data_IF_901040869692
#
_entry.id   IF_901040869692
#
_cell.length_a   1.000
_cell.length_b   1.000
_cell.length_c   1.000
_cell.angle_alpha   90.00
_cell.angle_beta   90.00
_cell.angle_gamma   90.00
#
_symmetry.space_group_name_H-M   'P 1'
#
loop_
_entity.id
_entity.type
_entity.pdbx_description
1 polymer ?
#
# COMPACT_ATOMS: atom_id res chain seq x y z
N UNK A 1 -24.24 -6.73 -21.87
CA UNK A 1 -24.26 -5.10 -21.23
C UNK A 1 -25.40 -4.20 -22.15
N UNK A 2 -25.23 -4.27 -22.98
CA UNK A 2 -26.68 -3.61 -23.90
C UNK A 2 -28.11 -3.61 -23.16
N UNK A 3 -28.38 -5.08 -22.79
CA UNK A 3 -29.78 -5.28 -22.03
C UNK A 3 -29.82 -4.45 -21.00
N UNK A 4 -28.78 -4.74 -19.96
CA UNK A 4 -29.17 -3.94 -18.71
C UNK A 4 -29.09 -2.77 -18.96
N UNK A 5 -28.50 -2.08 -19.46
CA UNK A 5 -28.48 -0.65 -19.96
C UNK A 5 -29.98 -0.20 -20.35
N UNK A 6 -30.57 -0.89 -21.49
CA UNK A 6 -31.81 -0.59 -22.01
C UNK A 6 -33.17 -0.48 -20.76
N UNK A 7 -32.64 -1.88 -20.00
CA UNK A 7 -33.66 -1.75 -18.54
C UNK A 7 -33.46 -0.40 -17.76
N UNK A 8 -32.03 0.15 -17.57
CA UNK A 8 -32.11 1.20 -16.57
C UNK A 8 -32.17 2.61 -17.38
N UNK A 9 -32.35 2.80 -18.69
CA UNK A 9 -32.67 3.82 -19.20
C UNK A 9 -34.57 3.67 -19.73
N UNK A 10 -34.91 2.71 -19.51
CA UNK A 10 -36.55 2.60 -19.64
C UNK A 10 -37.51 2.57 -18.26
N UNK A 11 -36.74 2.26 -16.90
CA UNK A 11 -37.44 1.88 -15.61
C UNK A 11 -37.98 3.33 -15.44
N UNK A 12 -36.94 4.94 -15.71
CA UNK A 12 -37.79 6.18 -15.31
C UNK A 12 -39.09 6.71 -16.11
N UNK A 13 -38.92 6.49 -17.17
CA UNK A 13 -40.00 6.61 -18.16
C UNK A 13 -41.16 5.60 -18.13
N UNK A 14 -41.07 4.51 -17.42
CA UNK A 14 -42.40 3.61 -17.05
C UNK A 14 -42.69 4.08 -15.15
N UNK A 15 -41.84 4.48 -14.59
CA UNK A 15 -42.39 4.90 -13.36
C UNK A 15 -42.77 6.50 -13.54
N UNK A 16 -42.31 7.31 -14.35
CA UNK A 16 -43.10 9.08 -14.67
C UNK A 16 -44.16 8.27 -14.90
N UNK A 17 -44.54 7.56 -16.02
CA UNK A 17 -45.57 7.40 -16.41
C UNK A 17 -46.82 6.63 -15.56
N UNK A 18 -46.55 5.63 -14.83
CA UNK A 18 -47.22 5.36 -13.76
C UNK A 18 -47.21 6.04 -12.40
N UNK A 19 -46.58 6.80 -12.00
CA UNK A 19 -46.78 7.89 -10.94
C UNK A 19 -47.74 8.72 -11.17
N UNK A 20 -47.58 9.58 -12.71
CA UNK A 20 -48.15 10.76 -13.06
C UNK A 20 -49.90 9.82 -13.52
N UNK A 21 -49.90 8.61 -13.98
CA UNK A 21 -51.10 7.82 -14.40
C UNK A 21 -51.86 7.65 -13.38
N UNK A 22 -51.77 7.24 -11.93
CA UNK A 22 -51.96 7.07 -10.64
C UNK A 22 -52.76 8.68 -10.21
N UNK A 23 -51.77 9.54 -10.09
CA UNK A 23 -52.21 10.81 -9.91
C UNK A 23 -52.89 11.68 -10.23
N UNK A 24 -53.49 11.47 -12.01
CA UNK A 24 -54.86 11.60 -12.56
C UNK A 24 -55.89 10.60 -12.39
N UNK A 25 -55.82 9.09 -11.85
CA UNK A 25 -57.04 8.38 -11.31
C UNK A 25 -57.10 8.46 -10.14
N UNK A 26 -56.78 9.30 -9.17
CA UNK A 26 -56.47 10.22 -7.89
C UNK A 26 -57.43 11.17 -7.75
N UNK A 27 -57.66 12.02 -8.80
CA UNK A 27 -58.56 13.11 -9.28
C UNK A 27 -58.07 14.42 -8.32
N UNK A 28 -56.74 14.27 -8.33
CA UNK A 28 -55.98 15.69 -7.81
C UNK A 28 -55.92 16.71 -9.37
N UNK A 29 -56.25 17.91 -8.75
CA UNK A 29 -55.80 19.18 -10.00
C UNK A 29 -54.23 18.75 -10.28
N UNK A 30 -53.47 18.67 -10.81
CA UNK A 30 -52.40 18.70 -11.62
C UNK A 30 -52.14 19.52 -12.54
N UNK A 31 -51.58 21.10 -12.20
CA UNK A 31 -50.82 22.22 -12.40
C UNK A 31 -49.61 21.52 -13.34
N UNK A 32 -49.29 22.29 -14.56
CA UNK A 32 -48.28 21.96 -15.57
C UNK A 32 -47.31 22.18 -14.79
N UNK A 33 -47.40 23.22 -13.78
CA UNK A 33 -46.19 23.54 -13.07
C UNK A 33 -45.57 23.02 -11.95
N UNK A 34 -46.47 22.19 -11.83
CA UNK A 34 -46.00 21.69 -10.80
C UNK A 34 -45.73 19.94 -10.98
N UNK A 35 -45.93 19.50 -11.95
CA UNK A 35 -46.05 18.64 -12.18
C UNK A 35 -44.20 18.65 -13.31
N UNK A 36 -44.07 19.56 -14.40
CA UNK A 36 -42.88 19.91 -14.34
C UNK A 36 -41.85 20.08 -13.20
N UNK A 37 -41.96 20.48 -12.34
CA UNK A 37 -41.28 21.15 -11.24
C UNK A 37 -40.74 19.94 -10.63
N UNK A 38 -41.93 19.37 -10.08
CA UNK A 38 -41.55 17.89 -9.53
C UNK A 38 -40.61 17.01 -10.66
N UNK A 39 -41.00 16.57 -11.27
CA UNK A 39 -40.27 15.68 -12.33
C UNK A 39 -39.00 16.22 -12.65
N UNK A 40 -38.31 17.29 -12.60
CA UNK A 40 -36.83 17.57 -12.50
C UNK A 40 -36.45 17.52 -11.53
N UNK A 41 -37.34 18.08 -10.07
CA UNK A 41 -36.17 17.49 -9.24
C UNK A 41 -35.82 16.25 -8.42
N UNK A 42 -36.74 15.41 -9.48
CA UNK A 42 -36.62 14.24 -9.63
C UNK A 42 -35.67 13.21 -10.39
N UNK A 43 -35.06 13.60 -11.19
CA UNK A 43 -34.44 13.57 -12.23
C UNK A 43 -32.85 14.12 -11.56
N UNK A 44 -32.82 15.67 -11.10
CA UNK A 44 -31.56 16.10 -11.18
C UNK A 44 -31.15 15.10 -9.45
N UNK A 45 -31.94 14.75 -8.71
CA UNK A 45 -32.00 13.94 -7.33
C UNK A 45 -31.71 12.34 -7.69
N UNK A 46 -32.06 11.96 -8.80
CA UNK A 46 -31.66 10.20 -8.92
C UNK A 46 -30.48 9.80 -9.56
N UNK A 47 -29.52 10.97 -10.55
CA UNK A 47 -27.97 10.60 -10.31
C UNK A 47 -26.96 10.94 -9.02
N UNK A 48 -27.08 12.13 -8.04
CA UNK A 48 -26.13 11.65 -7.18
C UNK A 48 -26.69 10.59 -6.33
N UNK A 49 -28.32 10.05 -5.71
CA UNK A 49 -28.35 8.92 -5.53
C UNK A 49 -27.97 7.35 -5.86
N UNK A 50 -27.40 7.52 -7.07
CA UNK A 50 -26.63 6.77 -7.77
C UNK A 50 -25.29 6.62 -7.39
N UNK A 51 -24.49 8.00 -7.84
CA UNK A 51 -23.32 7.63 -7.63
C UNK A 51 -22.94 7.81 -5.75
N UNK A 52 -23.53 7.96 -5.25
CA UNK A 52 -23.31 8.33 -3.73
C UNK A 52 -22.85 7.16 -2.82
N UNK A 53 -23.54 5.72 -3.29
CA UNK A 53 -22.66 4.54 -2.50
C UNK A 53 -21.52 4.27 -3.38
N UNK A 54 -21.16 4.60 -4.67
CA UNK A 54 -19.97 4.63 -5.01
C UNK A 54 -18.99 5.52 -4.66
N UNK A 55 -19.45 6.94 -4.18
CA UNK A 55 -18.56 7.30 -3.02
C UNK A 55 -17.89 7.32 -1.94
N UNK A 56 -18.85 6.26 -1.08
CA UNK A 56 -18.77 5.97 -0.36
C UNK A 56 -17.49 4.63 -0.40
N UNK A 57 -17.46 3.74 -1.38
CA UNK A 57 -16.23 2.50 -1.23
C UNK A 57 -15.22 3.39 -1.71
N UNK A 58 -15.44 4.48 -2.53
CA UNK A 58 -13.93 5.32 -2.80
C UNK A 58 -13.52 5.64 -1.76
N UNK A 59 -14.32 6.14 -0.83
CA UNK A 59 -13.68 6.49 0.44
C UNK A 59 -12.88 5.24 1.46
N UNK A 60 -13.75 4.33 1.22
CA UNK A 60 -13.03 3.28 2.45
C UNK A 60 -12.03 2.82 1.24
N UNK A 61 -11.84 2.81 0.37
CA UNK A 61 -10.80 1.80 -0.25
C UNK A 61 -9.49 3.52 -0.09
N UNK A 62 -9.65 4.32 -0.29
CA UNK A 62 -8.81 5.83 -0.04
C UNK A 62 -8.45 5.57 1.61
N UNK A 63 -9.35 5.27 2.47
CA UNK A 63 -8.88 5.05 3.92
C UNK A 63 -7.98 4.29 3.94
N UNK A 64 -8.07 2.72 3.28
CA UNK A 64 -7.36 1.25 3.45
C UNK A 64 -6.02 1.82 3.08
N UNK A 65 -5.83 2.68 1.33
CA UNK A 65 -5.15 2.85 0.86
C UNK A 65 -3.88 4.04 2.13
N UNK A 66 -4.46 4.74 2.69
CA UNK A 66 -3.95 5.95 2.78
C UNK A 66 -3.31 4.83 4.55
N UNK A 67 -3.97 4.09 4.82
CA UNK A 67 -3.38 3.28 6.44
C UNK A 67 -2.22 2.27 5.67
N UNK A 68 -2.32 1.98 4.58
CA UNK A 68 -0.91 1.40 3.64
C UNK A 68 0.35 2.16 3.22
N UNK A 69 0.12 3.74 3.20
CA UNK A 69 1.34 4.33 2.82
C UNK A 69 1.52 4.87 4.36
N UNK A 70 0.69 5.50 5.66
CA UNK A 70 1.18 5.57 7.38
C UNK A 70 1.99 4.37 7.66
N UNK A 71 1.61 3.33 7.31
CA UNK A 71 2.86 1.79 7.55
C UNK A 71 3.82 1.82 7.32
N UNK A 72 4.16 2.47 5.63
CA UNK A 72 5.33 2.50 5.23
C UNK A 72 6.41 3.72 5.19
N UNK A 73 5.73 4.14 5.75
CA UNK A 73 6.31 5.87 5.97
C UNK A 73 6.83 5.92 7.04
N UNK A 74 6.30 4.90 7.88
CA UNK A 74 6.89 4.67 9.60
C UNK A 74 7.48 3.59 9.70
N UNK A 75 8.08 2.69 8.26
CA UNK A 75 8.87 1.67 8.42
C UNK A 75 10.52 2.23 9.36
N UNK A 76 11.35 1.58 9.46
CA UNK A 76 12.60 1.81 9.43
C UNK A 76 13.06 2.03 8.65
N UNK A 77 13.79 3.17 8.46
CA UNK A 77 14.70 3.24 7.14
C UNK A 77 16.32 2.35 7.69
N UNK A 78 16.69 1.73 6.83
CA UNK A 78 18.46 0.96 7.17
C UNK A 78 19.07 2.19 7.50
N UNK A 79 20.17 2.24 8.94
CA UNK A 79 20.36 3.57 9.47
C UNK A 79 22.07 3.37 8.55
N UNK A 80 22.16 4.40 8.43
CA UNK A 80 23.67 4.67 7.65
C UNK A 80 24.84 4.73 8.26
N UNK A 81 24.56 4.57 9.76
CA UNK A 81 25.58 4.54 10.42
C UNK A 81 25.48 3.17 11.24
N UNK A 82 24.43 1.85 10.41
CA UNK A 82 24.71 0.70 10.80
C UNK A 82 26.67 0.01 10.38
N UNK A 83 27.03 0.43 9.58
CA UNK A 83 28.48 0.19 9.23
C UNK A 83 29.67 1.35 9.30
N UNK A 84 30.47 1.20 10.22
CA UNK A 84 31.19 1.98 10.97
C UNK A 84 32.76 2.11 9.94
N UNK A 85 32.32 3.17 9.05
CA UNK A 85 33.51 3.60 8.08
C UNK A 85 34.46 4.90 8.19
N UNK A 86 35.50 3.36 8.35
CA UNK A 86 36.94 4.73 9.35
C UNK A 86 37.55 5.48 7.90
N UNK A 87 37.53 6.45 7.49
CA UNK A 87 38.34 7.33 6.70
C UNK A 87 39.63 7.35 6.52
N UNK A 88 40.32 6.90 7.80
CA UNK A 88 41.52 7.03 7.91
C UNK A 88 41.86 5.34 7.24
N UNK A 89 42.77 5.48 5.76
CA UNK A 89 43.48 4.22 5.76
C UNK A 89 44.47 3.07 6.68
N UNK A 90 44.67 3.81 7.53
CA UNK A 90 46.21 3.35 8.86
C UNK A 90 46.22 2.39 9.14
N UNK A 91 44.79 1.94 9.67
CA UNK A 91 44.13 0.10 9.67
C UNK A 91 45.36 -1.01 8.44
N UNK A 92 45.38 -2.18 9.42
CA UNK A 92 46.03 -3.32 8.38
C UNK A 92 44.81 -4.05 7.70
N UNK A 93 43.57 -3.75 8.63
CA UNK A 93 42.33 -4.47 8.45
C UNK A 93 41.29 -3.95 7.46
N UNK A 94 40.93 -4.48 6.86
CA UNK A 94 39.77 -3.52 5.47
C UNK A 94 38.47 -4.22 5.71
N UNK A 95 38.39 -5.23 6.55
CA UNK A 95 36.64 -5.63 6.87
C UNK A 95 36.93 -6.46 8.36
N UNK A 96 36.13 -5.49 9.12
CA UNK A 96 36.21 -6.44 10.91
C UNK A 96 34.48 -6.62 11.12
N UNK A 97 33.93 -7.75 11.38
CA UNK A 97 32.33 -8.42 11.57
C UNK A 97 32.96 -8.83 13.06
N UNK A 98 32.38 -8.01 14.46
CA UNK A 98 32.69 -8.92 15.85
C UNK A 98 31.20 -9.01 16.55
N UNK A 99 30.84 -10.25 16.34
CA UNK A 99 29.67 -10.70 17.23
C UNK A 99 28.72 -10.43 16.41
N UNK A 100 28.32 -10.17 14.78
CA UNK A 100 27.40 -9.19 14.20
C UNK A 100 26.32 -10.64 13.90
N UNK A 101 24.77 -9.67 14.12
CA UNK A 101 23.55 -10.63 13.40
C UNK A 101 23.12 -9.30 13.15
N UNK A 102 22.26 -10.05 12.04
CA UNK A 102 21.65 -9.36 10.96
C UNK A 102 20.45 -10.03 10.29
N UNK A 103 19.11 -9.39 10.60
CA UNK A 103 17.71 -9.35 9.96
C UNK A 103 17.95 -8.87 8.44
N UNK A 104 16.98 -9.53 7.54
CA UNK A 104 16.45 -8.59 6.31
C UNK A 104 15.08 -8.36 6.61
N UNK A 105 14.63 -8.39 8.05
CA UNK A 105 12.94 -8.17 7.92
C UNK A 105 13.20 -7.23 9.17
N UNK A 106 12.53 -6.12 9.80
CA UNK A 106 12.41 -5.09 10.43
C UNK A 106 11.06 -5.67 11.21
N UNK A 107 10.41 -5.82 11.27
CA UNK A 107 9.69 -6.54 12.12
C UNK A 107 9.80 -7.96 12.68
N UNK A 108 10.63 -8.86 12.29
CA UNK A 108 11.57 -10.25 12.71
C UNK A 108 12.37 -9.86 13.45
N UNK A 109 12.07 -10.62 14.78
CA UNK A 109 13.67 -10.76 15.68
C UNK A 109 14.01 -11.93 14.96
N UNK A 110 13.73 -12.45 13.66
CA UNK A 110 14.75 -13.74 13.56
C UNK A 110 15.82 -13.12 13.06
N UNK A 111 16.72 -13.49 13.22
CA UNK A 111 18.51 -13.24 12.87
C UNK A 111 18.72 -14.44 11.85
N UNK A 112 18.87 -13.78 10.27
CA UNK A 112 19.15 -14.79 9.17
C UNK A 112 20.49 -14.78 9.12
N UNK A 113 21.51 -13.92 10.12
CA UNK A 113 22.84 -14.48 9.95
C UNK A 113 23.06 -14.36 11.80
N UNK A 114 23.48 -15.46 12.08
CA UNK A 114 24.27 -15.22 13.58
C UNK A 114 25.23 -15.29 14.10
N UNK A 115 26.00 -14.74 14.79
CA UNK A 115 26.98 -15.05 15.46
C UNK A 115 28.50 -14.54 14.40
N UNK A 116 28.42 -14.05 13.66
CA UNK A 116 29.48 -14.12 12.66
C UNK A 116 30.62 -13.19 13.14
N UNK A 117 31.87 -13.48 12.85
CA UNK A 117 33.03 -12.93 13.13
C UNK A 117 33.79 -13.37 12.19
N UNK A 118 34.02 -12.51 11.36
CA UNK A 118 35.13 -11.98 10.07
C UNK A 118 36.68 -11.20 10.29
N UNK A 119 37.56 -10.92 9.91
CA UNK A 119 38.21 -9.99 9.83
C UNK A 119 39.19 -10.33 8.58
N UNK A 120 39.51 -9.53 7.59
CA UNK A 120 39.68 -9.10 6.62
C UNK A 120 41.24 -8.75 6.44
N UNK A 121 41.99 -8.69 6.05
CA UNK A 121 42.99 -8.04 6.23
C UNK A 121 43.48 -7.08 4.76
N UNK A 122 44.08 -5.92 4.89
CA UNK A 122 44.21 -5.16 3.59
C UNK A 122 45.23 -5.91 2.29
N UNK A 123 44.84 -6.36 1.08
CA UNK A 123 45.46 -7.22 0.29
C UNK A 123 45.14 -8.63 0.42
N UNK A 124 44.58 -8.87 1.14
CA UNK A 124 44.16 -10.26 1.10
C UNK A 124 42.75 -10.89 0.16
N UNK A 125 43.07 -12.12 -0.43
CA UNK A 125 41.95 -12.69 -1.19
C UNK A 125 41.25 -13.36 -0.20
N UNK A 126 40.05 -13.61 0.22
CA UNK A 126 39.21 -14.59 0.99
C UNK A 126 38.02 -14.86 0.19
N UNK A 127 37.71 -16.02 0.58
CA UNK A 127 36.80 -16.76 -0.30
C UNK A 127 36.00 -17.17 0.71
N UNK A 128 34.40 -16.78 0.64
CA UNK A 128 32.68 -17.58 1.35
C UNK A 128 32.35 -18.20 0.39
N UNK A 129 32.28 -19.87 1.02
CA UNK A 129 31.91 -20.84 0.84
C UNK A 129 31.01 -21.47 1.52
N UNK A 130 29.80 -22.32 0.60
CA UNK A 130 28.47 -22.64 1.82
C UNK A 130 27.68 -22.96 0.92
N UNK A 131 26.24 -24.23 1.81
CA UNK A 131 25.58 -24.64 0.85
C UNK A 131 24.48 -23.37 0.14
N UNK A 132 23.74 -24.15 -1.15
CA UNK A 132 22.58 -22.84 -1.22
C UNK A 132 21.81 -22.77 0.07
N UNK A 133 21.92 -20.96 0.26
CA UNK A 133 20.64 -20.68 1.41
C UNK A 133 21.79 -20.50 2.58
N UNK A 134 22.67 -20.81 3.09
CA UNK A 134 23.73 -20.54 3.71
C UNK A 134 23.77 -19.06 4.32
N UNK A 135 23.58 -18.10 3.50
CA UNK A 135 23.77 -16.48 3.56
C UNK A 135 24.78 -16.20 3.75
N UNK A 136 25.67 -17.00 2.33
CA UNK A 136 26.66 -16.12 1.40
C UNK A 136 26.13 -14.61 1.10
N UNK A 137 25.52 -14.22 0.07
CA UNK A 137 25.31 -13.37 -0.31
C UNK A 137 24.83 -12.39 0.99
N UNK A 138 23.76 -12.66 1.54
CA UNK A 138 23.57 -12.13 2.87
C UNK A 138 24.43 -11.40 4.04
N UNK A 139 25.41 -12.79 3.57
CA UNK A 139 26.79 -11.84 4.47
C UNK A 139 27.42 -10.30 3.53
N UNK A 140 27.35 -10.63 2.24
CA UNK A 140 27.99 -9.40 1.66
C UNK A 140 27.13 -7.95 1.71
N UNK A 141 25.95 -8.50 1.72
CA UNK A 141 24.82 -7.22 2.03
C UNK A 141 25.13 -6.82 3.35
N UNK A 142 25.37 -7.62 4.22
CA UNK A 142 25.50 -6.82 6.10
C UNK A 142 26.96 -5.93 5.74
N UNK A 143 27.75 -6.96 5.41
CA UNK A 143 29.33 -5.67 5.17
C UNK A 143 29.20 -4.34 4.49
N UNK A 144 27.81 -4.46 3.19
CA UNK A 144 27.45 -3.30 2.35
C UNK A 144 26.47 -2.26 3.53
N UNK A 145 26.09 -2.69 4.15
CA UNK A 145 25.29 -2.26 5.03
C UNK A 145 23.40 -1.85 4.78
N UNK A 146 23.53 -2.89 3.57
CA UNK A 146 21.87 -3.35 3.12
C UNK A 146 21.25 -4.59 4.24
N UNK A 147 21.27 -4.78 5.26
CA UNK A 147 20.92 -5.66 5.98
C UNK A 147 20.33 -5.04 7.17
N UNK A 148 19.49 -4.96 8.14
CA UNK A 148 19.35 -4.53 9.35
C UNK A 148 20.39 -4.78 10.28
N UNK A 149 21.20 -4.38 11.41
CA UNK A 149 22.01 -4.64 12.54
C UNK A 149 21.43 -4.66 12.98
N UNK A 150 21.35 -6.33 13.92
CA UNK A 150 20.71 -6.02 15.44
C UNK A 150 21.74 -6.26 16.41
N UNK A 151 22.46 -6.56 16.01
CA UNK A 151 24.04 -6.62 17.46
C UNK A 151 25.51 -6.40 16.43
N UNK A 152 25.96 -6.47 17.35
CA UNK A 152 27.66 -6.91 16.99
C UNK A 152 28.15 -5.20 16.31
N UNK A 153 29.56 -5.40 15.98
CA UNK A 153 30.12 -4.34 15.01
C UNK A 153 30.43 -5.15 14.09
N UNK A 154 30.22 -3.86 12.92
CA UNK A 154 30.80 -4.35 11.77
C UNK A 154 31.87 -2.48 11.16
#
# INVERSE_FOLDING_TARGET
MYSISVVMWCTPVLTSTLTFGTVLLLGVWLDAGTLFTTTTIFNNLRDPIRTFPQSMISISQAMISLGRLDRYMMSRELVDDAVERDKGCDGRTAVEVKNGAFSWDDESKEEDLKHINLNVNKGELTAIVGTVGSGKSSLLASILGEMHKLSGKV
#
